data_IF_049363251234
#
_entry.id   IF_049363251234
#
_cell.length_a   1.000
_cell.length_b   1.000
_cell.length_c   1.000
_cell.angle_alpha   90.00
_cell.angle_beta   90.00
_cell.angle_gamma   90.00
#
_symmetry.space_group_name_H-M   'P 1'
#
loop_
_entity.id
_entity.type
_entity.pdbx_description
1 polymer ?
#
# COMPACT_ATOMS: atom_id res chain seq x y z
N UNK A 1 52.95 -0.84 -83.14
CA UNK A 1 52.03 -1.51 -82.12
C UNK A 1 52.17 -1.45 -81.01
N UNK A 2 51.12 -1.69 -80.27
CA UNK A 2 50.97 -1.80 -79.42
C UNK A 2 49.77 -0.51 -78.19
N UNK A 3 48.78 -1.00 -78.33
CA UNK A 3 47.66 0.46 -78.08
C UNK A 3 47.80 0.01 -76.56
N UNK A 4 47.75 0.88 -75.67
CA UNK A 4 47.90 1.59 -74.31
C UNK A 4 46.37 1.63 -74.05
N UNK A 5 45.80 0.33 -73.45
CA UNK A 5 44.22 0.55 -72.80
C UNK A 5 44.24 1.43 -72.07
N UNK A 6 43.77 2.41 -71.80
CA UNK A 6 43.50 2.98 -70.68
C UNK A 6 42.03 2.87 -70.60
N UNK A 7 42.06 1.85 -68.96
CA UNK A 7 41.15 1.89 -67.91
C UNK A 7 40.27 2.71 -67.27
N UNK A 8 39.27 3.05 -68.19
CA UNK A 8 38.27 3.86 -67.74
C UNK A 8 37.53 3.62 -66.76
N UNK A 9 37.60 4.13 -65.54
CA UNK A 9 36.99 3.97 -64.17
C UNK A 9 35.74 4.87 -64.46
N UNK A 10 34.78 4.11 -64.28
CA UNK A 10 33.38 4.78 -64.41
C UNK A 10 33.51 5.50 -62.64
N UNK A 11 32.56 6.47 -62.52
CA UNK A 11 32.06 7.27 -61.59
C UNK A 11 31.62 6.79 -60.13
N UNK A 12 31.04 5.30 -61.34
CA UNK A 12 30.14 4.54 -60.20
C UNK A 12 31.18 3.43 -59.70
N UNK A 13 32.07 3.09 -60.10
CA UNK A 13 33.10 2.47 -59.12
C UNK A 13 33.78 2.61 -58.61
N UNK A 14 33.98 4.00 -58.68
CA UNK A 14 34.76 4.78 -57.35
C UNK A 14 33.49 5.50 -56.63
N UNK A 15 32.13 5.13 -56.36
CA UNK A 15 31.77 5.80 -55.56
C UNK A 15 30.97 4.27 -54.56
N UNK A 16 30.87 3.67 -54.96
CA UNK A 16 30.92 1.99 -54.61
C UNK A 16 31.98 1.64 -53.76
N UNK A 17 33.28 1.64 -53.68
CA UNK A 17 34.69 1.58 -53.23
C UNK A 17 34.68 2.57 -52.18
N UNK A 18 34.34 4.02 -52.51
CA UNK A 18 34.11 4.70 -50.87
C UNK A 18 32.90 4.64 -49.89
N UNK A 19 31.75 3.69 -50.60
CA UNK A 19 30.68 3.38 -49.98
C UNK A 19 31.13 2.33 -49.03
N UNK A 20 31.72 1.23 -49.72
CA UNK A 20 32.65 0.34 -49.01
C UNK A 20 33.21 0.81 -48.08
N UNK A 21 34.30 1.67 -48.30
CA UNK A 21 35.36 1.70 -47.16
C UNK A 21 34.61 2.39 -46.02
N UNK A 22 33.83 3.15 -46.53
CA UNK A 22 32.64 4.35 -45.57
C UNK A 22 31.91 3.05 -44.59
N UNK A 23 31.20 2.31 -45.00
CA UNK A 23 30.57 1.43 -44.22
C UNK A 23 30.55 0.86 -42.93
N UNK A 24 32.26 0.58 -42.89
CA UNK A 24 32.57 -0.32 -41.48
C UNK A 24 33.09 1.39 -40.81
N UNK A 25 32.56 2.43 -40.67
CA UNK A 25 33.08 3.37 -39.86
C UNK A 25 31.73 3.79 -39.69
N UNK A 26 30.72 3.60 -39.65
CA UNK A 26 29.25 3.83 -39.50
C UNK A 26 28.92 2.77 -38.75
N UNK A 27 29.48 1.68 -38.52
CA UNK A 27 29.49 0.27 -37.79
C UNK A 27 29.68 0.68 -36.33
N UNK A 28 29.91 1.33 -35.81
CA UNK A 28 29.79 2.17 -34.17
C UNK A 28 28.21 1.71 -33.12
N UNK A 29 27.88 0.60 -34.00
CA UNK A 29 26.56 0.02 -32.80
C UNK A 29 26.72 -1.52 -32.76
N UNK A 30 28.55 -2.29 -32.76
CA UNK A 30 28.64 -3.80 -31.95
C UNK A 30 28.39 -2.85 -30.29
N UNK A 31 27.48 -2.50 -30.14
CA UNK A 31 27.34 -2.75 -28.22
C UNK A 31 27.79 -3.82 -27.85
N UNK A 32 28.76 -3.85 -27.37
CA UNK A 32 29.14 -4.98 -26.41
C UNK A 32 27.66 -5.06 -25.40
N UNK A 33 26.61 -6.42 -25.64
CA UNK A 33 25.82 -6.38 -24.64
C UNK A 33 26.64 -7.03 -22.99
N UNK A 34 26.93 -6.07 -22.40
CA UNK A 34 27.30 -5.73 -21.13
C UNK A 34 25.22 -6.29 -20.35
N UNK A 35 25.84 -7.17 -20.12
CA UNK A 35 23.91 -7.44 -19.04
C UNK A 35 24.20 -6.19 -18.38
N UNK A 36 23.06 -5.29 -18.70
CA UNK A 36 22.79 -4.42 -17.28
C UNK A 36 22.23 -5.21 -16.69
N UNK A 37 23.05 -5.34 -15.60
CA UNK A 37 22.56 -5.92 -14.32
C UNK A 37 22.20 -4.49 -13.62
N UNK A 38 21.26 -3.52 -14.04
CA UNK A 38 20.35 -3.23 -13.67
C UNK A 38 19.58 -3.86 -12.84
N UNK A 39 19.77 -4.31 -11.74
CA UNK A 39 18.98 -4.42 -10.32
C UNK A 39 18.36 -3.52 -10.07
N UNK A 40 17.46 -2.86 -10.71
CA UNK A 40 16.46 -1.53 -10.16
C UNK A 40 16.02 -2.40 -9.16
N UNK A 41 16.76 -2.60 -8.25
CA UNK A 41 15.93 -2.23 -6.73
C UNK A 41 15.21 -1.05 -6.44
N UNK A 42 13.88 -1.29 -6.92
CA UNK A 42 13.24 -0.11 -6.55
C UNK A 42 13.65 0.42 -5.20
N UNK A 43 14.45 1.40 -4.73
CA UNK A 43 14.94 1.73 -3.43
C UNK A 43 13.52 2.06 -2.57
N UNK A 44 12.46 1.53 -2.23
CA UNK A 44 11.35 1.63 -1.13
C UNK A 44 11.69 2.24 -0.33
N UNK A 45 13.02 2.79 0.29
CA UNK A 45 13.16 3.35 1.42
C UNK A 45 12.83 2.79 2.77
N UNK A 46 12.48 3.59 3.58
CA UNK A 46 11.81 2.72 4.79
C UNK A 46 10.68 1.98 4.50
N UNK A 47 10.54 0.24 4.64
CA UNK A 47 8.98 -0.09 4.50
C UNK A 47 8.85 -0.64 5.85
N UNK A 48 7.50 -0.21 6.32
CA UNK A 48 7.36 -0.87 7.45
C UNK A 48 6.25 -2.05 7.50
N UNK A 49 5.90 -2.71 8.46
CA UNK A 49 4.64 -3.90 8.33
C UNK A 49 3.58 -3.41 9.42
N UNK A 50 2.43 -3.89 8.98
CA UNK A 50 1.23 -3.22 9.04
C UNK A 50 0.25 -4.61 9.42
N UNK A 51 0.21 -5.06 10.93
CA UNK A 51 -1.11 -6.14 11.19
C UNK A 51 -2.32 -5.39 11.25
N UNK A 52 -3.42 -4.76 10.28
CA UNK A 52 -4.61 -3.92 10.23
C UNK A 52 -5.53 -5.33 10.86
N UNK A 53 -5.58 -5.67 12.04
CA UNK A 53 -6.16 -6.17 12.75
C UNK A 53 -8.20 -5.98 12.74
N UNK A 54 -8.64 -6.65 13.12
CA UNK A 54 -10.28 -6.67 13.50
C UNK A 54 -10.10 -5.36 14.68
N UNK A 55 -9.50 -6.06 15.70
CA UNK A 55 -9.62 -4.93 16.91
C UNK A 55 -8.94 -4.86 16.82
N UNK A 56 -7.79 -4.81 17.24
CA UNK A 56 -6.36 -4.20 17.58
C UNK A 56 -5.59 -4.29 16.01
N UNK A 57 -4.78 -3.32 16.03
CA UNK A 57 -3.74 -3.17 14.88
C UNK A 57 -2.20 -3.26 15.49
N UNK A 58 -1.34 -3.68 15.19
CA UNK A 58 0.11 -3.60 15.00
C UNK A 58 0.92 -3.10 14.16
N UNK A 59 1.96 -2.28 14.49
CA UNK A 59 3.06 -1.79 12.94
C UNK A 59 4.60 -2.21 13.84
N UNK A 60 5.22 -2.50 12.74
CA UNK A 60 6.53 -3.31 13.17
C UNK A 60 7.64 -2.75 11.68
N UNK A 61 9.08 -2.62 12.13
CA UNK A 61 10.10 -2.53 11.56
C UNK A 61 10.93 -2.89 11.37
N UNK A 62 11.45 -3.37 10.12
CA UNK A 62 12.56 -4.44 10.07
C UNK A 62 14.33 -3.51 10.32
N UNK A 63 14.88 -3.87 11.81
CA UNK A 63 15.95 -3.15 11.99
C UNK A 63 17.23 -4.22 12.15
N UNK A 64 18.27 -4.30 11.57
CA UNK A 64 19.34 -4.97 11.94
C UNK A 64 19.22 -6.66 11.76
N UNK A 65 18.25 -7.01 10.87
CA UNK A 65 17.62 -8.29 10.59
C UNK A 65 16.89 -8.78 11.23
N UNK A 66 16.09 -7.95 12.71
CA UNK A 66 15.17 -8.22 13.77
C UNK A 66 13.90 -7.20 13.29
N UNK A 67 12.65 -7.69 13.58
CA UNK A 67 11.53 -7.28 13.84
C UNK A 67 11.44 -6.61 14.99
N UNK A 68 11.58 -5.12 15.32
CA UNK A 68 10.97 -4.46 16.33
C UNK A 68 9.38 -3.81 16.36
N UNK A 69 8.35 -4.55 16.92
CA UNK A 69 7.17 -4.15 17.33
C UNK A 69 7.19 -2.44 17.87
N UNK A 70 6.65 -1.68 17.16
CA UNK A 70 6.50 -0.39 17.95
C UNK A 70 5.03 -0.12 19.11
N UNK A 71 5.86 0.49 20.06
CA UNK A 71 5.06 1.02 21.35
C UNK A 71 4.34 2.73 20.58
N UNK A 72 2.98 2.67 20.76
CA UNK A 72 2.50 3.65 20.48
C UNK A 72 2.84 4.50 21.60
N UNK A 73 2.02 6.07 21.52
CA UNK A 73 2.26 7.31 22.70
C UNK A 73 2.02 6.62 24.01
N UNK A 74 1.26 5.88 23.95
CA UNK A 74 1.12 5.22 25.39
C UNK A 74 1.73 4.29 26.05
N UNK A 75 2.40 3.53 25.04
CA UNK A 75 3.42 2.78 25.54
C UNK A 75 2.86 0.87 24.95
N UNK A 76 1.81 1.41 24.23
CA UNK A 76 1.12 0.25 23.93
C UNK A 76 1.64 -0.55 22.57
N UNK A 77 2.01 -1.94 22.70
CA UNK A 77 2.73 -2.69 21.10
C UNK A 77 1.12 -2.85 20.34
N UNK A 78 0.32 -3.10 21.12
CA UNK A 78 -1.14 -3.09 19.98
C UNK A 78 -2.00 -1.85 19.70
N UNK A 79 -2.90 -1.18 18.91
CA UNK A 79 -3.32 0.03 19.31
C UNK A 79 -4.66 -0.74 18.59
N UNK A 80 -6.23 -0.23 19.38
CA UNK A 80 -7.27 -0.98 19.13
C UNK A 80 -7.99 -0.18 17.70
N UNK A 81 -8.54 -0.94 16.94
CA UNK A 81 -8.71 -0.77 15.43
C UNK A 81 -10.09 0.15 15.77
N UNK A 82 -9.97 1.35 16.35
CA UNK A 82 -11.49 1.92 16.77
C UNK A 82 -10.80 3.69 16.10
N UNK A 83 -11.70 3.99 15.67
CA UNK A 83 -12.03 5.31 15.39
C UNK A 83 -13.29 5.76 16.09
N UNK A 84 -12.81 7.22 16.75
CA UNK A 84 -14.05 7.83 17.05
C UNK A 84 -14.87 9.11 16.77
N UNK A 85 -15.52 9.87 16.25
CA UNK A 85 -15.78 10.97 16.04
C UNK A 85 -16.72 11.67 17.10
N UNK A 86 -16.41 12.93 17.32
CA UNK A 86 -16.26 13.87 18.22
C UNK A 86 -16.64 15.40 17.53
N UNK A 87 -17.39 16.13 18.29
CA UNK A 87 -17.38 17.59 17.67
C UNK A 87 -16.16 18.34 16.96
N UNK A 88 -15.25 17.96 17.96
CA UNK A 88 -13.92 19.00 17.95
C UNK A 88 -12.89 18.00 17.19
N UNK A 89 -12.99 16.92 17.23
CA UNK A 89 -11.86 16.03 16.40
C UNK A 89 -12.06 14.85 16.27
N UNK A 90 -11.15 13.76 15.46
CA UNK A 90 -11.43 12.42 15.15
C UNK A 90 -10.27 11.60 16.26
N UNK A 91 -10.89 10.94 17.41
CA UNK A 91 -10.16 10.25 17.92
C UNK A 91 -9.50 8.72 17.12
N UNK A 92 -8.16 8.39 17.52
CA UNK A 92 -8.15 6.69 16.93
C UNK A 92 -7.41 6.27 17.94
N UNK A 93 -7.55 4.73 18.30
CA UNK A 93 -6.47 3.85 18.93
C UNK A 93 -7.40 3.94 20.43
N UNK A 94 -6.22 3.64 20.98
CA UNK A 94 -6.69 4.04 22.52
C UNK A 94 -7.60 5.05 23.02
N UNK A 95 -7.24 6.56 22.29
CA UNK A 95 -8.12 7.33 22.94
C UNK A 95 -9.75 7.05 22.19
N UNK A 96 -10.01 6.45 21.17
CA UNK A 96 -11.38 6.38 20.35
C UNK A 96 -12.05 5.64 21.63
N UNK A 97 -10.99 4.16 21.74
CA UNK A 97 -11.89 2.99 22.56
C UNK A 97 -11.93 3.74 24.12
N UNK A 98 -11.25 4.30 24.39
CA UNK A 98 -11.65 4.66 26.16
C UNK A 98 -13.19 5.48 25.95
N UNK A 99 -13.62 6.31 25.15
CA UNK A 99 -14.61 6.68 25.55
C UNK A 99 -15.80 6.53 24.82
N UNK A 100 -15.72 5.09 23.88
CA UNK A 100 -16.62 3.93 23.53
C UNK A 100 -17.82 3.68 23.93
N UNK A 101 -17.75 4.03 25.71
CA UNK A 101 -19.18 3.70 26.51
C UNK A 101 -20.37 4.97 26.47
N UNK A 102 -19.08 6.22 25.94
CA UNK A 102 -20.49 7.58 26.35
C UNK A 102 -20.66 7.87 24.89
N UNK A 103 -20.03 7.67 24.33
CA UNK A 103 -20.17 8.26 22.31
C UNK A 103 -19.84 7.01 21.25
N UNK A 104 -21.22 5.65 21.79
CA UNK A 104 -21.44 4.97 21.48
C UNK A 104 -22.06 4.70 19.85
N UNK A 105 -23.15 5.90 19.24
CA UNK A 105 -22.89 5.81 18.29
C UNK A 105 -22.14 6.42 16.88
N UNK A 106 -21.42 6.79 17.74
CA UNK A 106 -20.17 7.87 16.59
C UNK A 106 -18.42 6.80 16.59
N UNK A 107 -18.67 5.83 17.61
CA UNK A 107 -17.26 4.67 17.74
C UNK A 107 -17.36 3.90 16.99
N UNK A 108 -16.70 3.64 16.28
CA UNK A 108 -16.72 2.58 14.80
C UNK A 108 -14.98 1.72 15.08
N UNK A 109 -15.56 0.56 15.49
CA UNK A 109 -14.41 -0.68 15.77
C UNK A 109 -15.44 -1.71 14.53
N UNK A 110 -14.40 -2.99 14.41
CA UNK A 110 -14.59 -4.37 14.11
C UNK A 110 -15.04 -3.76 12.62
N UNK A 111 -14.44 -2.34 11.21
CA UNK A 111 -15.12 -2.36 10.38
C UNK A 111 -14.32 -3.12 9.36
N UNK A 112 -13.39 -3.77 9.93
CA UNK A 112 -12.85 -4.87 8.93
C UNK A 112 -13.28 -5.92 8.04
N UNK A 113 -14.64 -6.20 9.14
CA UNK A 113 -15.88 -7.39 8.79
C UNK A 113 -16.70 -6.38 7.46
N UNK A 114 -16.38 -5.37 7.06
CA UNK A 114 -17.87 -4.75 6.02
C UNK A 114 -16.20 -4.47 4.71
N UNK A 115 -15.21 -3.92 5.25
CA UNK A 115 -14.51 -3.75 3.92
C UNK A 115 -14.77 -4.62 2.67
N UNK A 116 -14.67 -4.22 1.44
CA UNK A 116 -14.61 -4.75 0.38
C UNK A 116 -15.98 -5.88 -0.04
N UNK A 117 -17.22 -5.60 0.88
CA UNK A 117 -18.44 -6.33 1.12
C UNK A 117 -19.18 -5.36 0.17
N UNK A 118 -20.54 -5.92 -0.19
CA UNK A 118 -21.83 -5.30 -0.88
C UNK A 118 -22.51 -5.12 0.54
N UNK A 119 -23.36 -4.25 0.34
CA UNK A 119 -24.38 -3.98 1.07
C UNK A 119 -25.61 -4.63 1.60
N UNK A 120 -25.68 -5.45 0.79
CA UNK A 120 -26.64 -7.05 0.47
C UNK A 120 -26.29 -7.73 1.14
N UNK A 121 -24.80 -8.04 1.36
CA UNK A 121 -24.19 -9.27 1.90
C UNK A 121 -24.43 -10.01 2.92
N UNK A 122 -24.87 -11.49 3.05
CA UNK A 122 -25.18 -11.89 4.08
C UNK A 122 -24.52 -11.31 5.76
N UNK A 123 -23.21 -11.42 5.23
CA UNK A 123 -21.91 -11.18 6.23
C UNK A 123 -22.37 -10.16 7.19
N UNK A 124 -22.91 -8.89 5.89
CA UNK A 124 -22.67 -7.61 6.24
C UNK A 124 -24.38 -6.70 7.07
N UNK A 125 -25.03 -7.84 6.83
CA UNK A 125 -26.23 -7.79 7.03
C UNK A 125 -26.67 -8.22 8.77
N UNK A 126 -25.84 -8.93 9.23
CA UNK A 126 -25.73 -9.83 10.44
C UNK A 126 -24.67 -9.31 11.15
N UNK A 127 -23.47 -8.71 10.90
CA UNK A 127 -23.03 -7.58 11.18
C UNK A 127 -23.29 -6.15 11.75
N UNK A 128 -24.34 -5.55 10.95
CA UNK A 128 -25.30 -4.67 11.07
C UNK A 128 -26.55 -4.53 12.42
N UNK A 129 -26.33 -5.68 12.96
CA UNK A 129 -27.78 -6.05 13.78
C UNK A 129 -26.72 -6.02 15.33
N UNK A 130 -25.86 -6.02 15.22
CA UNK A 130 -24.78 -6.23 16.49
C UNK A 130 -23.62 -5.14 16.58
N UNK A 131 -23.82 -4.01 15.14
CA UNK A 131 -22.49 -3.16 15.41
C UNK A 131 -23.42 -1.59 16.26
N UNK A 132 -23.35 -1.12 17.08
CA UNK A 132 -23.93 0.34 17.84
C UNK A 132 -23.92 1.45 17.12
N UNK A 133 -23.37 1.46 15.98
CA UNK A 133 -23.52 2.52 15.07
C UNK A 133 -24.22 2.79 13.82
N UNK A 134 -24.37 3.72 13.12
CA UNK A 134 -25.29 3.16 11.92
C UNK A 134 -24.46 3.19 10.63
N UNK A 135 -25.23 1.83 10.04
CA UNK A 135 -24.70 1.21 8.59
C UNK A 135 -25.33 2.23 7.47
N UNK A 136 -25.76 2.35 6.57
CA UNK A 136 -26.12 2.89 5.39
C UNK A 136 -25.55 2.08 3.88
N UNK A 137 -26.46 2.03 2.80
CA UNK A 137 -26.25 1.60 1.71
C UNK A 137 -26.35 2.93 0.53
N UNK A 138 -25.04 3.21 0.58
CA UNK A 138 -24.38 3.89 -0.84
C UNK A 138 -23.69 2.83 -1.81
N UNK A 139 -24.51 3.72 -2.74
CA UNK A 139 -23.91 2.92 -4.41
C UNK A 139 -23.89 1.78 -4.09
N UNK A 140 -24.84 0.70 -3.35
CA UNK A 140 -24.84 -0.47 -3.10
C UNK A 140 -24.08 -1.28 -2.60
N UNK A 141 -22.53 0.10 -1.65
CA UNK A 141 -21.97 -0.30 -0.44
C UNK A 141 -22.18 -0.09 0.88
N UNK A 142 -22.10 -0.82 1.74
CA UNK A 142 -21.71 -0.08 2.72
C UNK A 142 -21.31 1.20 3.44
N UNK A 143 -21.89 1.93 3.93
CA UNK A 143 -21.26 3.28 4.56
C UNK A 143 -21.22 3.21 6.10
N UNK A 144 -20.50 3.74 6.63
CA UNK A 144 -20.88 4.29 7.92
C UNK A 144 -21.49 5.72 8.69
N UNK A 145 -21.93 6.17 8.87
CA UNK A 145 -22.96 7.04 9.32
C UNK A 145 -23.07 7.76 11.02
N UNK A 146 -22.13 8.70 10.97
CA UNK A 146 -21.81 8.90 12.13
C UNK A 146 -21.94 10.88 12.01
N UNK A 147 -21.94 11.42 13.97
CA UNK A 147 -22.28 13.07 13.70
C UNK A 147 -20.63 13.16 13.68
N UNK A 148 -20.08 14.40 12.88
CA UNK A 148 -18.93 14.91 12.90
C UNK A 148 -18.80 16.13 13.20
N UNK A 149 -18.26 17.13 14.12
CA UNK A 149 -18.35 18.64 13.55
C UNK A 149 -19.84 18.92 13.51
N UNK A 150 -20.76 18.13 14.07
CA UNK A 150 -22.09 18.81 13.73
C UNK A 150 -23.00 19.37 12.57
N UNK A 151 -22.34 17.87 11.85
CA UNK A 151 -22.78 17.30 10.97
C UNK A 151 -22.70 16.09 10.68
N UNK A 152 -23.86 15.05 9.99
CA UNK A 152 -24.22 13.89 9.84
C UNK A 152 -22.96 13.76 8.67
N UNK A 153 -22.06 12.77 8.61
CA UNK A 153 -20.76 12.61 7.71
C UNK A 153 -20.75 10.93 7.43
N UNK A 154 -20.61 10.49 6.14
CA UNK A 154 -20.29 9.05 5.91
C UNK A 154 -19.19 8.59 5.10
N UNK A 155 -18.63 7.60 5.97
CA UNK A 155 -17.34 7.32 5.39
C UNK A 155 -17.41 5.10 4.94
N UNK A 156 -16.81 5.11 4.09
CA UNK A 156 -16.61 4.07 3.61
C UNK A 156 -15.84 2.98 4.48
N UNK A 157 -16.12 1.70 4.37
CA UNK A 157 -15.22 1.15 5.28
C UNK A 157 -13.37 0.83 5.39
N UNK A 158 -12.95 1.52 3.78
CA UNK A 158 -11.80 1.59 3.01
C UNK A 158 -11.37 3.39 4.29
N UNK A 159 -11.93 4.10 4.34
CA UNK A 159 -11.57 5.44 4.51
C UNK A 159 -11.36 5.48 6.40
N UNK A 160 -12.44 4.38 6.81
CA UNK A 160 -12.24 4.47 8.38
C UNK A 160 -10.73 3.41 8.66
N UNK A 161 -10.57 2.37 7.43
CA UNK A 161 -9.37 1.50 7.87
C UNK A 161 -8.26 2.22 7.85
N UNK A 162 -8.04 3.22 6.19
CA UNK A 162 -7.13 4.16 6.38
C UNK A 162 -6.91 4.83 7.41
N UNK A 163 -8.17 5.40 8.35
CA UNK A 163 -7.99 6.47 9.17
C UNK A 163 -6.88 5.46 10.57
N UNK A 164 -7.31 4.29 10.47
CA UNK A 164 -6.81 3.13 11.98
C UNK A 164 -4.80 3.00 10.69
N UNK A 165 -4.95 2.71 9.49
CA UNK A 165 -3.56 3.03 9.29
C UNK A 165 -2.87 4.34 9.26
N UNK A 166 -3.31 5.50 9.16
CA UNK A 166 -2.58 6.31 9.38
C UNK A 166 -1.83 6.72 10.73
N UNK A 167 -2.88 6.05 11.45
CA UNK A 167 -2.30 6.28 12.90
C UNK A 167 -1.22 5.11 13.24
N UNK A 168 -1.30 3.89 12.57
CA UNK A 168 -0.18 2.92 12.16
C UNK A 168 1.20 3.72 11.67
N UNK A 169 1.07 4.34 11.04
CA UNK A 169 2.22 5.31 10.06
C UNK A 169 2.26 6.20 10.89
N UNK A 170 2.08 6.85 11.77
CA UNK A 170 1.93 7.95 12.89
C UNK A 170 3.04 7.62 13.49
N UNK A 171 2.47 6.20 14.38
CA UNK A 171 3.60 5.87 15.03
C UNK A 171 4.68 5.29 14.74
N UNK A 172 4.48 4.77 13.53
CA UNK A 172 6.09 4.67 12.92
C UNK A 172 7.07 5.99 12.25
N UNK A 173 6.58 7.05 11.96
CA UNK A 173 7.12 8.01 11.76
C UNK A 173 7.54 8.64 12.77
N UNK A 174 6.91 8.60 13.99
CA UNK A 174 7.81 8.92 15.41
C UNK A 174 8.89 8.76 15.92
N UNK A 175 8.95 7.17 16.07
CA UNK A 175 9.53 6.24 15.94
C UNK A 175 11.01 5.88 15.24
N UNK A 176 10.65 6.31 13.75
CA UNK A 176 11.89 6.49 13.06
C UNK A 176 12.43 7.92 12.49
N UNK A 177 11.75 9.18 13.05
CA UNK A 177 12.10 10.25 12.81
C UNK A 177 12.01 11.05 11.25
N UNK A 178 11.40 10.21 10.40
CA UNK A 178 11.48 10.50 9.22
C UNK A 178 9.73 10.11 8.31
N UNK A 179 9.23 10.80 7.36
CA UNK A 179 8.29 10.08 6.21
C UNK A 179 8.36 8.59 6.20
N UNK A 180 7.22 7.84 5.97
CA UNK A 180 7.24 6.48 6.05
C UNK A 180 5.87 6.45 4.78
N UNK A 181 6.59 5.87 3.30
CA UNK A 181 5.72 6.24 1.58
C UNK A 181 5.39 4.79 1.97
N UNK A 182 6.02 3.78 2.54
CA UNK A 182 5.96 2.30 1.75
C UNK A 182 5.42 1.30 3.45
N UNK A 183 4.12 0.30 3.20
CA UNK A 183 4.25 -0.48 3.82
C UNK A 183 3.82 -2.08 3.05
N UNK A 184 4.24 -2.84 4.04
CA UNK A 184 3.12 -4.09 3.92
C UNK A 184 2.08 -4.04 5.04
N UNK A 185 0.57 -4.04 4.04
CA UNK A 185 -0.53 -4.78 5.15
C UNK A 185 -0.93 -5.84 4.47
N UNK A 186 -1.21 -6.31 6.38
CA UNK A 186 -1.94 -8.18 6.06
C UNK A 186 -2.97 -7.84 6.07
N UNK A 187 -3.55 -9.10 5.26
CA UNK A 187 -4.94 -9.59 4.76
C UNK A 187 -4.83 -10.72 5.37
N UNK A 188 -6.28 -11.20 5.71
CA UNK A 188 -7.00 -12.75 6.20
C UNK A 188 -6.49 -13.90 5.01
N UNK A 189 -6.03 -14.53 4.87
CA UNK A 189 -6.02 -15.78 4.10
C UNK A 189 -7.40 -15.94 3.16
N UNK A 190 -8.68 -15.78 4.26
CA UNK A 190 -9.79 -15.63 3.65
C UNK A 190 -10.70 -14.56 2.66
N UNK A 191 -9.69 -13.82 2.45
CA UNK A 191 -10.60 -12.67 1.28
C UNK A 191 -10.37 -12.88 0.58
N UNK A 192 -11.37 -12.36 -0.45
CA UNK A 192 -11.70 -11.88 -2.12
C UNK A 192 -10.58 -11.10 -2.14
N UNK A 193 -10.75 -10.89 -4.04
CA UNK A 193 -9.81 -9.95 -4.57
C UNK A 193 -10.51 -8.49 -3.77
N UNK A 194 -11.63 -8.55 -3.97
CA UNK A 194 -12.40 -7.55 -3.59
C UNK A 194 -12.11 -6.65 -1.81
N UNK A 195 -11.52 -7.54 -1.12
CA UNK A 195 -11.16 -7.35 -0.41
C UNK A 195 -10.13 -6.72 0.40
N UNK A 196 -9.05 -7.27 -0.80
CA UNK A 196 -7.72 -7.34 -0.87
C UNK A 196 -7.30 -5.86 -1.45
N UNK A 197 -8.34 -5.69 -2.48
CA UNK A 197 -8.25 -4.51 -3.34
C UNK A 197 -8.34 -3.03 -1.94
N UNK A 198 -9.68 -3.64 -1.22
CA UNK A 198 -10.17 -2.38 -0.82
C UNK A 198 -9.28 -1.77 0.76
N UNK A 199 -8.29 -3.11 0.46
CA UNK A 199 -7.57 -2.88 1.99
C UNK A 199 -6.29 -2.15 1.32
N UNK A 200 -6.01 -2.27 0.21
CA UNK A 200 -5.02 -1.59 -0.91
C UNK A 200 -5.19 -0.20 -0.98
N UNK A 201 -6.73 -0.13 -1.04
CA UNK A 201 -7.17 1.80 -1.37
C UNK A 201 -7.31 2.50 0.09
N UNK A 202 -7.18 1.54 1.00
CA UNK A 202 -7.43 1.97 2.22
C UNK A 202 -5.99 2.77 2.46
N UNK A 203 -4.86 2.05 2.43
CA UNK A 203 -3.69 2.45 2.43
C UNK A 203 -3.00 3.83 1.62
N UNK A 204 -3.77 4.03 0.16
CA UNK A 204 -3.52 5.06 -0.90
C UNK A 204 -3.96 5.98 -0.21
N UNK A 205 -5.54 5.90 0.55
CA UNK A 205 -5.84 6.89 0.98
C UNK A 205 -4.92 7.44 2.07
N UNK A 206 -3.76 6.88 2.97
CA UNK A 206 -3.08 7.56 3.30
C UNK A 206 -1.81 7.78 3.53
N UNK A 207 -2.09 7.93 2.11
CA UNK A 207 -0.38 7.90 1.37
C UNK A 207 1.08 6.98 1.15
N UNK A 208 -0.49 5.87 1.55
CA UNK A 208 1.26 4.85 1.56
C UNK A 208 1.26 3.81 0.76
N UNK A 209 2.16 3.68 0.35
CA UNK A 209 1.83 2.72 -0.71
C UNK A 209 2.02 0.79 -0.66
N UNK A 210 0.82 0.55 -0.81
CA UNK A 210 0.81 -1.08 -0.11
C UNK A 210 1.72 -1.65 -1.09
N UNK A 211 2.77 -2.13 -1.03
CA UNK A 211 4.13 -2.95 -2.00
C UNK A 211 2.90 -4.31 -2.15
N UNK A 212 2.97 -5.18 -0.63
CA UNK A 212 2.24 -5.97 -0.81
C UNK A 212 0.92 -6.41 -0.07
N UNK A 213 -0.03 -7.09 -0.56
CA UNK A 213 -1.19 -7.29 0.36
C UNK A 213 -0.88 -8.96 1.03
N UNK A 214 0.03 -9.25 1.88
CA UNK A 214 0.68 -10.74 1.91
C UNK A 214 -0.18 -11.08 2.99
N UNK A 215 -0.72 -12.13 2.75
CA UNK A 215 -1.71 -12.83 3.50
C UNK A 215 -1.01 -13.76 5.07
N UNK A 216 -1.75 -14.08 6.10
CA UNK A 216 -1.50 -13.98 7.20
C UNK A 216 -0.38 -15.30 7.30
N UNK A 217 -0.54 -16.27 6.46
CA UNK A 217 0.12 -17.21 6.26
C UNK A 217 1.34 -17.70 5.70
N UNK A 218 1.67 -16.66 4.54
CA UNK A 218 3.20 -16.66 3.97
C UNK A 218 3.97 -15.86 4.56
N UNK A 219 5.63 -16.56 3.96
CA UNK A 219 6.81 -16.21 4.71
C UNK A 219 6.75 -15.04 4.87
N UNK A 220 6.54 -14.21 3.95
CA UNK A 220 6.90 -12.41 4.31
C UNK A 220 6.04 -11.90 5.16
N UNK A 221 5.10 -12.51 5.80
CA UNK A 221 4.39 -11.89 6.96
C UNK A 221 5.17 -12.08 8.48
N UNK A 222 6.21 -13.01 8.28
CA UNK A 222 7.01 -13.30 9.75
C UNK A 222 6.99 -12.21 10.26
N UNK A 223 7.50 -11.09 9.64
CA UNK A 223 7.79 -9.71 10.23
C UNK A 223 6.76 -9.51 11.50
N UNK A 224 5.51 -9.90 11.50
CA UNK A 224 4.56 -9.08 12.59
C UNK A 224 3.82 -10.69 13.63
N UNK A 225 4.42 -11.50 13.20
CA UNK A 225 4.13 -12.95 13.96
C UNK A 225 4.74 -12.64 15.37
N UNK A 226 5.31 -11.62 15.52
CA UNK A 226 6.08 -12.41 16.56
C UNK A 226 5.98 -11.19 17.74
N UNK A 227 4.51 -10.37 17.77
CA UNK A 227 3.79 -9.97 18.84
C UNK A 227 2.56 -10.35 19.05
N UNK A 228 2.20 -11.98 18.63
CA UNK A 228 0.74 -11.81 19.03
C UNK A 228 0.36 -13.08 19.31
N UNK A 229 2.25 -14.32 20.25
CA UNK A 229 1.77 -15.42 20.75
C UNK A 229 1.60 -14.73 22.23
#
# INVERSE_FOLDING_TARGET
>A
MGKSTKMWISGFTLFYVFLAVMLPLFSKNGGLVLADDSNDTENYGTVIGIDLGTTYSCVGVMKGGKVEILANEQGNRITPSYVAFTDEERLIGDAAKNQASSNVENTVFDIKRLIGLKYDDKIVQREIKHLPYKIEKKSGKPVVKVDYQGDQKTFSPEEVSGMILGKMKSIAEDYLGKKVTHAVVTVPAYFNDAQRQATKDAGTICRIECVENCQRTHRGCYCLRIGQD
#
